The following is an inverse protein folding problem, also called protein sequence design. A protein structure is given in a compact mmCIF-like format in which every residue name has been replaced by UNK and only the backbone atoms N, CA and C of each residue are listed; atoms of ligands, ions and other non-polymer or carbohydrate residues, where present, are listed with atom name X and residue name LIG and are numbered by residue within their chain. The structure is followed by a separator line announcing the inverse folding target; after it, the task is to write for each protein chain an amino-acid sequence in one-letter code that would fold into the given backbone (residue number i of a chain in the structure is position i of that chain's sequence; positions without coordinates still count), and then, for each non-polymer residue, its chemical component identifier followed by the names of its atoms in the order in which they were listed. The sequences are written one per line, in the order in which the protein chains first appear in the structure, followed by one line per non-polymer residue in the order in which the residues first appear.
data_IF_722423271041
#
_entry.id   IF_722423271041
#
_cell.length_a   1.000
_cell.length_b   1.000
_cell.length_c   1.000
_cell.angle_alpha   90.00
_cell.angle_beta   90.00
_cell.angle_gamma   90.00
#
_symmetry.space_group_name_H-M   'P 1'
#
loop_
_entity.id
_entity.type
_entity.pdbx_description
1 polymer ?
#
# COMPACT_ATOMS: atom_id res chain seq x y z
N UNK A 1 -14.08 39.56 -34.33
CA UNK A 1 -14.06 38.15 -34.48
C UNK A 1 -13.39 37.80 -32.98
N UNK A 2 -13.75 36.85 -31.80
CA UNK A 2 -13.82 36.64 -30.60
C UNK A 2 -11.64 35.85 -30.54
N UNK A 3 -11.15 36.57 -30.45
CA UNK A 3 -9.38 36.09 -30.19
C UNK A 3 -9.46 35.36 -28.42
N UNK A 4 -9.43 34.01 -28.80
CA UNK A 4 -9.75 33.12 -27.54
C UNK A 4 -8.87 33.10 -26.43
N UNK A 5 -8.86 34.01 -25.46
CA UNK A 5 -7.55 33.72 -24.74
C UNK A 5 -7.51 32.35 -23.97
N UNK A 6 -6.56 31.82 -24.60
CA UNK A 6 -6.57 30.48 -24.17
C UNK A 6 -5.32 30.95 -22.79
N UNK A 7 -6.10 31.09 -21.03
CA UNK A 7 -5.49 31.30 -19.69
C UNK A 7 -4.39 30.27 -19.79
N UNK A 8 -3.32 30.61 -20.41
CA UNK A 8 -2.09 30.27 -19.86
C UNK A 8 -1.95 29.92 -18.22
N UNK A 9 -2.50 29.59 -18.06
CA UNK A 9 -2.50 29.31 -15.96
C UNK A 9 -0.89 29.44 -16.17
N UNK A 10 -0.43 30.33 -14.99
CA UNK A 10 1.06 30.58 -14.58
C UNK A 10 1.09 29.44 -13.48
N UNK A 11 0.62 27.77 -13.65
CA UNK A 11 1.37 27.04 -12.71
C UNK A 11 2.54 26.93 -12.58
N UNK A 12 2.64 27.52 -11.23
CA UNK A 12 4.16 27.88 -10.73
C UNK A 12 4.63 26.20 -10.81
N UNK A 13 5.38 25.04 -11.94
CA UNK A 13 6.36 24.26 -11.76
C UNK A 13 6.46 23.14 -11.32
N UNK A 14 5.11 22.40 -10.60
CA UNK A 14 4.88 21.36 -10.93
C UNK A 14 4.85 20.25 -11.94
N UNK A 15 5.91 20.17 -12.50
CA UNK A 15 6.19 19.25 -13.78
C UNK A 15 4.84 17.94 -13.63
N UNK A 16 4.05 17.59 -14.47
CA UNK A 16 3.40 16.50 -14.21
C UNK A 16 3.88 15.06 -14.12
N UNK A 17 5.41 14.87 -14.36
CA UNK A 17 5.80 13.89 -13.81
C UNK A 17 6.31 13.67 -11.72
N UNK A 18 6.31 14.92 -11.50
CA UNK A 18 6.62 15.29 -10.16
C UNK A 18 5.01 14.69 -9.71
N UNK A 19 4.03 15.40 -9.59
CA UNK A 19 2.78 15.55 -9.57
C UNK A 19 2.14 13.51 -9.97
N UNK A 20 2.55 12.78 -10.62
CA UNK A 20 2.84 11.30 -10.50
C UNK A 20 3.75 11.06 -9.62
N UNK A 21 4.35 11.26 -9.69
CA UNK A 21 5.55 10.43 -8.43
C UNK A 21 4.86 11.00 -7.04
N UNK A 22 4.34 11.84 -6.54
CA UNK A 22 3.67 12.53 -5.46
C UNK A 22 2.35 11.16 -5.33
N UNK A 23 1.65 11.14 -6.10
CA UNK A 23 0.75 10.18 -6.57
C UNK A 23 1.00 8.70 -5.82
N UNK A 24 2.00 8.35 -6.32
CA UNK A 24 2.32 7.16 -6.47
C UNK A 24 3.39 6.87 -5.32
N UNK A 25 3.97 7.64 -4.55
CA UNK A 25 4.50 7.73 -3.14
C UNK A 25 3.30 7.78 -2.38
N UNK A 26 2.19 8.41 -2.38
CA UNK A 26 0.92 8.12 -1.37
C UNK A 26 0.32 6.96 -1.02
N UNK A 27 -0.05 6.70 -2.47
CA UNK A 27 -0.86 5.24 -3.06
C UNK A 27 0.11 4.03 -2.07
N UNK A 28 1.31 4.25 -2.62
CA UNK A 28 1.84 3.23 -2.03
C UNK A 28 2.75 3.15 -0.60
N UNK A 29 2.88 4.44 -0.07
CA UNK A 29 3.16 4.74 1.38
C UNK A 29 1.48 3.83 2.34
N UNK A 30 0.04 4.58 1.73
CA UNK A 30 -1.15 3.63 2.21
C UNK A 30 -0.89 2.43 2.16
N UNK A 31 -0.81 1.67 0.93
CA UNK A 31 -0.44 0.41 0.48
C UNK A 31 0.29 -0.58 1.51
N UNK A 32 1.36 0.22 1.68
CA UNK A 32 2.63 -0.47 2.40
C UNK A 32 1.86 -0.73 3.56
N UNK A 33 1.87 0.57 4.34
CA UNK A 33 1.18 1.11 5.69
C UNK A 33 -0.12 -0.31 6.42
N UNK A 34 -0.95 -0.28 5.48
CA UNK A 34 -1.85 -1.44 5.29
C UNK A 34 -1.03 -2.52 5.19
N UNK A 35 -0.41 -3.18 4.28
CA UNK A 35 0.52 -4.68 4.17
C UNK A 35 1.01 -4.74 5.54
N UNK A 36 1.58 -3.79 6.52
CA UNK A 36 2.61 -3.71 7.73
C UNK A 36 1.22 -4.24 8.51
N UNK A 37 0.20 -3.81 8.51
CA UNK A 37 -0.68 -3.56 9.95
C UNK A 37 -1.35 -5.22 9.62
N UNK A 38 -1.20 -5.46 8.28
CA UNK A 38 -2.43 -7.16 8.29
C UNK A 38 -0.89 -8.02 8.74
N UNK A 39 0.63 -7.87 9.05
CA UNK A 39 1.65 -8.88 9.35
C UNK A 39 1.86 -9.27 10.10
N UNK A 40 1.27 -9.01 11.65
CA UNK A 40 1.10 -9.11 12.81
C UNK A 40 -0.10 -10.39 12.47
N UNK A 41 -0.86 -10.21 12.19
CA UNK A 41 -1.93 -11.23 12.22
C UNK A 41 -1.34 -12.29 11.25
N UNK A 42 -1.09 -12.04 10.33
CA UNK A 42 -0.05 -13.54 9.89
C UNK A 42 0.72 -14.16 10.59
N UNK A 43 1.63 -13.16 11.07
CA UNK A 43 2.74 -13.81 12.42
C UNK A 43 2.61 -14.25 13.17
N UNK A 44 0.97 -13.86 13.95
CA UNK A 44 0.33 -14.23 15.16
C UNK A 44 -0.12 -15.77 14.67
N UNK A 45 -0.78 -15.74 13.57
CA UNK A 45 -1.39 -17.37 12.83
C UNK A 45 0.16 -18.16 12.71
N UNK A 46 1.10 -17.47 11.84
CA UNK A 46 2.09 -18.35 11.93
C UNK A 46 2.52 -18.89 13.11
N UNK A 47 2.54 -17.94 14.35
CA UNK A 47 3.63 -18.35 15.38
C UNK A 47 1.97 -19.42 16.37
N UNK A 48 0.78 -19.03 16.18
CA UNK A 48 -0.24 -20.39 16.59
C UNK A 48 0.52 -21.30 16.46
N UNK A 49 0.30 -21.56 14.94
CA UNK A 49 0.95 -22.83 14.14
C UNK A 49 2.32 -23.69 14.54
N UNK A 50 3.58 -22.35 14.82
CA UNK A 50 4.24 -22.75 15.45
C UNK A 50 4.29 -23.37 17.44
N UNK A 51 3.29 -22.80 17.71
CA UNK A 51 3.29 -23.40 19.67
C UNK A 51 2.59 -24.26 19.46
N UNK A 52 1.16 -24.43 18.49
CA UNK A 52 0.51 -25.62 17.91
C UNK A 52 0.99 -26.95 17.51
N UNK A 53 2.61 -26.86 17.23
CA UNK A 53 3.32 -27.90 16.74
C UNK A 53 2.91 -28.87 15.41
N UNK A 54 1.86 -26.84 13.91
CA UNK A 54 1.60 -27.74 13.00
C UNK A 54 0.55 -28.57 12.67
N UNK A 55 0.89 -28.97 11.85
CA UNK A 55 0.32 -30.39 10.58
C UNK A 55 0.66 -31.58 12.15
N UNK A 56 1.86 -31.52 12.34
CA UNK A 56 2.12 -32.60 13.47
C UNK A 56 1.29 -32.79 14.66
N UNK A 57 0.75 -32.02 15.53
CA UNK A 57 -0.52 -31.81 16.43
C UNK A 57 -1.07 -32.54 16.04
N UNK A 58 -2.36 -32.17 14.77
CA UNK A 58 -3.07 -33.14 14.22
C UNK A 58 -3.03 -34.39 14.27
N UNK A 59 -2.27 -35.05 14.19
CA UNK A 59 -1.66 -36.47 14.65
C UNK A 59 -1.79 -37.16 16.56
N UNK A 60 -2.24 -36.22 17.60
CA UNK A 60 -2.20 -36.57 18.49
C UNK A 60 -3.36 -36.30 19.34
N UNK A 61 -4.45 -36.55 18.26
CA UNK A 61 -5.87 -37.14 18.56
C UNK A 61 -6.48 -38.26 17.63
N UNK A 62 -6.64 -39.92 18.28
CA UNK A 62 -7.47 -40.44 17.65
C UNK A 62 -8.40 -40.36 17.08
#
# INVERSE_FOLDING_TARGET
MKVGMRRRTVRAGMSGRRLLAAQAAVIGGLAMTLFVKELPGIVRELRIYRMTGGLRARRRYP
#
